data_IF_220120631819
#
_entry.id   IF_220120631819
#
_cell.length_a   1.000
_cell.length_b   1.000
_cell.length_c   1.000
_cell.angle_alpha   90.00
_cell.angle_beta   90.00
_cell.angle_gamma   90.00
#
_symmetry.space_group_name_H-M   'P 1'
#
loop_
_entity.id
_entity.type
_entity.pdbx_description
1 polymer ?
#
# COMPACT_ATOMS: atom_id res chain seq x y z
N UNK A 1 1.39 -7.35 -32.36
CA UNK A 1 2.44 -6.20 -31.17
C UNK A 1 2.14 -7.12 -29.69
N UNK A 2 3.15 -7.16 -29.28
CA UNK A 2 3.15 -7.65 -28.15
C UNK A 2 3.67 -6.35 -27.42
N UNK A 3 2.84 -6.01 -26.24
CA UNK A 3 3.69 -4.46 -25.69
C UNK A 3 2.98 -4.83 -24.24
N UNK A 4 3.63 -4.05 -22.92
CA UNK A 4 3.29 -4.10 -21.86
C UNK A 4 4.49 -3.47 -21.42
N UNK A 5 4.09 -2.48 -19.75
CA UNK A 5 5.28 -1.82 -18.90
C UNK A 5 5.91 -2.95 -17.92
N UNK A 6 7.29 -2.37 -18.16
CA UNK A 6 8.39 -2.87 -17.43
C UNK A 6 9.16 -1.97 -16.79
N UNK A 7 9.54 -2.22 -15.32
CA UNK A 7 10.67 -1.08 -14.85
C UNK A 7 12.26 -1.66 -15.05
N UNK A 8 12.80 -0.67 -15.55
CA UNK A 8 14.33 -0.57 -16.02
C UNK A 8 15.05 -0.91 -14.18
N UNK A 9 15.48 -2.21 -14.02
CA UNK A 9 16.80 -1.96 -12.98
C UNK A 9 17.96 -1.51 -12.91
N UNK A 10 18.00 -1.51 -14.35
CA UNK A 10 19.86 -1.29 -14.35
C UNK A 10 19.67 -1.12 -15.66
N UNK A 11 20.34 0.35 -16.04
CA UNK A 11 20.74 0.38 -17.42
C UNK A 11 22.38 0.66 -17.86
N UNK A 12 23.33 0.54 -18.59
CA UNK A 12 24.44 0.65 -19.14
C UNK A 12 24.67 0.97 -20.79
N UNK A 13 25.82 1.48 -21.20
CA UNK A 13 25.58 2.40 -22.50
C UNK A 13 25.41 1.22 -23.61
N UNK A 14 25.14 -0.21 -23.48
CA UNK A 14 24.81 -1.22 -24.53
C UNK A 14 24.22 -2.17 -23.68
N UNK A 15 23.47 -1.90 -22.04
CA UNK A 15 23.02 -3.28 -21.82
C UNK A 15 21.78 -2.70 -21.01
N UNK A 16 20.89 -3.18 -20.90
CA UNK A 16 19.45 -2.82 -19.92
C UNK A 16 18.92 -4.12 -19.29
N UNK A 17 18.68 -3.91 -18.11
CA UNK A 17 17.99 -5.37 -17.49
C UNK A 17 16.35 -4.28 -16.75
N UNK A 18 15.79 -5.48 -16.96
CA UNK A 18 14.03 -5.27 -17.18
C UNK A 18 13.55 -5.83 -16.47
N UNK A 19 13.01 -5.77 -14.96
CA UNK A 19 12.21 -6.28 -14.51
C UNK A 19 10.30 -6.88 -15.03
N UNK A 20 10.41 -7.77 -15.44
CA UNK A 20 9.09 -8.47 -15.78
C UNK A 20 8.07 -8.21 -15.11
N UNK A 21 6.60 -7.77 -15.09
CA UNK A 21 5.56 -8.15 -13.88
C UNK A 21 5.21 -9.78 -13.92
N UNK A 22 5.37 -10.34 -14.95
CA UNK A 22 5.54 -11.43 -14.48
C UNK A 22 6.51 -12.82 -15.66
N UNK A 23 6.42 -14.02 -14.84
CA UNK A 23 7.52 -14.48 -15.63
C UNK A 23 6.58 -15.13 -16.87
N UNK A 24 5.49 -15.29 -17.40
CA UNK A 24 4.99 -15.56 -18.52
C UNK A 24 5.24 -14.93 -19.42
N UNK A 25 5.66 -13.26 -19.49
CA UNK A 25 6.67 -12.91 -20.15
C UNK A 25 7.70 -12.62 -20.99
N UNK A 26 8.45 -13.42 -19.90
CA UNK A 26 9.85 -14.34 -20.66
C UNK A 26 9.44 -15.32 -22.13
N UNK A 27 8.87 -15.91 -22.21
CA UNK A 27 8.22 -16.72 -22.90
C UNK A 27 7.64 -16.09 -24.70
N UNK A 28 6.86 -14.92 -24.14
CA UNK A 28 6.09 -14.03 -25.04
C UNK A 28 7.62 -13.12 -25.36
N UNK A 29 8.78 -12.69 -25.18
CA UNK A 29 9.60 -12.06 -25.56
C UNK A 29 10.27 -13.38 -26.24
N UNK A 30 10.51 -14.37 -25.63
CA UNK A 30 11.79 -14.98 -26.63
C UNK A 30 11.26 -15.79 -27.67
N UNK A 31 10.06 -15.35 -27.77
CA UNK A 31 9.20 -15.48 -29.34
C UNK A 31 9.39 -14.43 -30.39
N UNK A 32 9.94 -13.47 -30.03
CA UNK A 32 9.52 -12.23 -30.87
C UNK A 32 11.05 -12.23 -31.39
N UNK A 33 11.07 -12.44 -32.69
CA UNK A 33 12.08 -11.77 -33.47
C UNK A 33 13.20 -10.35 -33.64
N UNK A 34 12.39 -9.37 -32.98
CA UNK A 34 12.81 -7.93 -32.63
C UNK A 34 12.65 -7.39 -31.50
N UNK A 35 13.28 -6.92 -30.53
CA UNK A 35 12.48 -5.96 -28.92
C UNK A 35 12.98 -4.91 -29.30
N UNK A 36 12.40 -4.04 -28.88
CA UNK A 36 12.57 -2.90 -28.60
C UNK A 36 11.71 -2.22 -27.05
N UNK A 37 12.43 -1.45 -26.85
CA UNK A 37 12.18 -0.32 -25.34
C UNK A 37 11.72 1.04 -26.10
N UNK A 38 10.64 1.42 -25.16
CA UNK A 38 10.14 2.97 -25.14
C UNK A 38 10.10 3.23 -23.69
N UNK A 39 10.73 4.57 -23.82
CA UNK A 39 10.20 5.15 -22.51
C UNK A 39 8.74 5.56 -22.75
N UNK A 40 8.03 5.24 -21.34
CA UNK A 40 7.01 5.18 -20.95
C UNK A 40 6.79 6.34 -20.05
N UNK A 41 5.85 7.45 -20.14
CA UNK A 41 5.62 8.55 -18.42
C UNK A 41 4.17 7.82 -18.02
N UNK A 42 4.43 7.50 -17.06
CA UNK A 42 3.87 6.90 -16.14
C UNK A 42 2.94 7.94 -15.39
N UNK A 43 1.62 8.49 -15.91
CA UNK A 43 0.98 9.60 -15.05
C UNK A 43 -0.15 8.46 -14.32
N UNK A 44 -0.33 7.37 -13.82
CA UNK A 44 -1.19 6.47 -13.35
C UNK A 44 -1.03 7.47 -11.58
N UNK A 45 0.27 7.48 -11.41
CA UNK A 45 0.26 8.51 -9.56
C UNK A 45 -0.75 9.42 -9.87
N UNK A 46 -0.47 10.51 -10.55
CA UNK A 46 -1.05 11.83 -10.43
C UNK A 46 -2.89 11.31 -11.45
N UNK A 47 -3.32 10.36 -11.60
CA UNK A 47 -4.84 9.98 -12.17
C UNK A 47 -5.10 10.00 -10.50
N UNK A 48 -4.38 8.92 -9.79
CA UNK A 48 -5.05 8.48 -8.76
C UNK A 48 -4.87 9.50 -7.54
N UNK A 49 -4.00 10.30 -7.73
CA UNK A 49 -4.12 11.65 -6.67
C UNK A 49 -5.45 12.55 -6.85
N UNK A 50 -5.76 12.85 -8.44
CA UNK A 50 -6.94 13.40 -9.07
C UNK A 50 -7.76 12.99 -8.63
N UNK A 51 -8.36 11.39 -8.75
CA UNK A 51 -9.45 10.87 -8.93
C UNK A 51 -9.43 10.64 -7.31
N UNK A 52 -8.55 10.94 -5.80
CA UNK A 52 -8.48 10.62 -4.75
C UNK A 52 -9.37 12.70 -3.97
N UNK A 53 -8.78 13.33 -4.61
CA UNK A 53 -9.06 14.84 -4.52
C UNK A 53 -10.15 14.94 -5.07
N UNK A 54 -10.94 14.99 -6.04
CA UNK A 54 -12.41 14.70 -6.65
C UNK A 54 -13.66 14.31 -5.81
N UNK A 55 -12.90 12.59 -4.94
CA UNK A 55 -13.90 12.07 -4.59
C UNK A 55 -13.92 13.35 -2.90
N UNK A 56 -12.82 13.32 -2.22
CA UNK A 56 -12.61 14.46 -1.17
C UNK A 56 -13.39 15.26 -1.40
N UNK A 57 -13.37 16.21 -2.36
CA UNK A 57 -13.84 18.12 -2.78
C UNK A 57 -15.54 17.20 -2.89
N UNK A 58 -15.56 16.21 -3.54
CA UNK A 58 -17.19 15.67 -3.51
C UNK A 58 -17.84 15.42 -2.54
N UNK A 59 -16.98 14.96 -1.56
CA UNK A 59 -18.22 14.31 -0.81
C UNK A 59 -18.84 15.16 0.40
N UNK A 60 -19.95 15.26 0.28
CA UNK A 60 -21.06 15.92 1.46
C UNK A 60 -21.22 14.94 2.94
N UNK A 61 -21.44 14.35 2.72
CA UNK A 61 -21.48 13.63 4.28
C UNK A 61 -20.08 12.21 4.41
N UNK A 62 -20.70 11.77 5.37
CA UNK A 62 -19.77 10.23 5.80
C UNK A 62 -18.21 10.47 6.28
N UNK A 63 -17.77 9.87 6.88
CA UNK A 63 -16.35 9.67 7.10
C UNK A 63 -15.19 10.39 6.58
N UNK A 64 -15.22 10.25 5.03
CA UNK A 64 -13.99 10.64 4.42
C UNK A 64 -14.73 12.72 4.41
N UNK A 65 -15.85 12.75 4.61
CA UNK A 65 -16.29 14.06 4.64
C UNK A 65 -15.70 14.64 6.11
N UNK A 66 -16.25 14.27 6.86
CA UNK A 66 -15.89 14.64 8.48
C UNK A 66 -14.28 14.56 8.15
N UNK A 67 -13.56 13.27 7.76
CA UNK A 67 -12.23 13.42 8.29
C UNK A 67 -11.08 14.95 7.25
N UNK A 68 -11.83 15.25 6.17
CA UNK A 68 -11.64 16.59 4.62
C UNK A 68 -11.96 17.45 6.03
N UNK A 69 -13.36 17.73 6.60
CA UNK A 69 -13.45 19.08 7.94
C UNK A 69 -12.73 19.05 8.72
N UNK A 70 -11.94 18.27 9.33
CA UNK A 70 -10.79 18.70 10.05
C UNK A 70 -9.83 18.72 9.72
N UNK A 71 -9.14 18.69 8.41
CA UNK A 71 -7.98 19.13 8.26
C UNK A 71 -8.45 20.46 7.10
N UNK A 72 -9.47 21.03 6.84
CA UNK A 72 -9.44 21.84 5.98
C UNK A 72 -10.27 23.12 6.51
N UNK A 73 -10.92 22.85 7.33
CA UNK A 73 -12.14 23.73 8.17
C UNK A 73 -11.75 24.06 9.39
N UNK A 74 -11.14 23.13 9.97
CA UNK A 74 -10.72 22.86 11.28
C UNK A 74 -11.78 22.54 11.90
N UNK A 75 -12.26 21.78 11.73
CA UNK A 75 -13.42 20.53 12.50
C UNK A 75 -12.69 20.12 13.69
N UNK A 76 -13.22 20.20 14.54
CA UNK A 76 -12.85 19.76 15.97
C UNK A 76 -12.58 18.07 15.87
N UNK A 77 -11.27 17.65 16.24
CA UNK A 77 -11.45 16.20 16.27
C UNK A 77 -11.49 15.68 17.39
N UNK A 78 -11.75 14.35 17.62
CA UNK A 78 -12.77 13.79 18.93
C UNK A 78 -12.00 13.21 19.35
N UNK A 79 -12.04 12.79 20.65
CA UNK A 79 -10.42 11.96 21.49
C UNK A 79 -11.92 10.98 22.22
N UNK A 80 -11.37 9.42 22.63
CA UNK A 80 -11.39 8.70 23.98
C UNK A 80 -10.99 9.14 24.76
N UNK A 81 -11.81 8.67 26.25
CA UNK A 81 -11.51 9.38 27.62
C UNK A 81 -11.36 8.02 28.48
N UNK A 82 -10.06 7.74 28.58
CA UNK A 82 -9.89 6.54 29.29
C UNK A 82 -8.29 6.13 30.10
N UNK A 83 -7.66 5.96 31.15
CA UNK A 83 -6.79 5.82 31.59
C UNK A 83 -5.68 5.71 30.87
N UNK A 84 -4.52 6.82 30.92
CA UNK A 84 -3.16 6.94 30.42
C UNK A 84 -2.83 5.03 31.17
N UNK A 85 -2.12 4.29 29.76
CA UNK A 85 -1.05 3.53 29.74
C UNK A 85 0.21 3.77 29.74
N UNK A 86 0.68 2.71 30.56
CA UNK A 86 2.12 2.66 30.76
C UNK A 86 2.74 1.60 30.51
N UNK A 87 4.24 2.36 29.42
CA UNK A 87 5.20 1.44 28.85
C UNK A 87 6.49 2.32 29.39
N UNK A 88 6.80 0.64 30.36
CA UNK A 88 8.13 1.10 31.32
C UNK A 88 9.59 0.90 30.25
N UNK A 89 9.73 0.57 28.95
CA UNK A 89 10.44 0.59 27.95
C UNK A 89 10.41 2.09 27.08
N UNK A 90 9.85 2.45 27.01
CA UNK A 90 9.65 3.90 26.45
C UNK A 90 10.04 4.93 27.54
N UNK A 91 10.59 5.69 26.62
CA UNK A 91 10.88 7.46 27.17
C UNK A 91 9.48 8.38 27.65
N UNK A 92 9.19 9.12 28.53
CA UNK A 92 7.87 9.98 29.22
C UNK A 92 7.43 10.17 27.78
N UNK A 93 8.11 11.35 26.57
CA UNK A 93 7.82 11.44 25.36
C UNK A 93 6.53 10.83 24.77
N UNK A 94 7.66 9.39 24.52
CA UNK A 94 7.12 8.25 23.52
C UNK A 94 6.28 7.95 24.21
N UNK A 95 5.54 7.56 25.32
CA UNK A 95 5.04 7.04 26.71
C UNK A 95 3.54 7.66 26.17
N UNK A 96 3.48 8.98 26.22
CA UNK A 96 2.62 10.53 25.73
C UNK A 96 2.29 10.03 24.59
N UNK A 97 3.08 10.06 23.57
CA UNK A 97 2.90 9.75 22.03
C UNK A 97 1.75 8.65 21.65
N UNK A 98 1.96 7.21 22.25
CA UNK A 98 1.79 5.91 22.43
C UNK A 98 -0.25 6.68 23.00
N UNK A 99 -0.18 7.10 23.84
CA UNK A 99 -1.45 7.37 24.66
C UNK A 99 -2.12 8.34 23.83
N UNK A 100 -1.37 9.12 23.06
CA UNK A 100 -2.52 10.24 22.22
C UNK A 100 -2.68 9.64 21.09
N UNK A 101 -2.00 8.65 20.33
CA UNK A 101 -2.57 7.98 19.40
C UNK A 101 -3.71 7.05 19.77
N UNK A 102 -3.52 6.44 21.15
CA UNK A 102 -4.75 5.41 21.59
C UNK A 102 -6.03 6.16 21.81
N UNK A 103 -5.88 7.50 22.21
CA UNK A 103 -7.39 8.44 22.53
C UNK A 103 -8.01 8.86 21.35
N UNK A 104 -6.99 8.83 20.19
CA UNK A 104 -7.63 9.56 19.19
C UNK A 104 -8.73 9.09 18.29
N UNK A 105 -9.81 9.67 17.66
CA UNK A 105 -11.36 8.77 17.42
C UNK A 105 -10.80 9.41 16.20
N UNK A 106 -10.24 10.44 15.65
CA UNK A 106 -10.13 10.77 14.35
C UNK A 106 -8.78 11.22 13.28
N UNK A 107 -7.80 11.80 14.02
CA UNK A 107 -6.65 12.09 13.66
C UNK A 107 -5.45 12.29 14.94
N UNK A 108 -4.69 11.66 14.49
CA UNK A 108 -2.89 12.54 15.31
C UNK A 108 -2.00 12.64 14.47
N UNK A 109 -1.20 13.20 15.38
CA UNK A 109 0.18 13.89 14.66
C UNK A 109 1.54 13.27 16.13
N UNK A 110 1.83 12.79 15.25
CA UNK A 110 3.02 12.22 16.26
C UNK A 110 4.24 13.00 15.37
N UNK A 111 4.80 14.20 15.93
CA UNK A 111 5.97 15.18 15.64
C UNK A 111 7.33 14.41 16.36
N UNK A 112 8.24 14.27 15.37
CA UNK A 112 9.56 13.76 15.89
C UNK A 112 10.67 14.40 15.36
N UNK A 113 11.63 14.97 15.60
CA UNK A 113 12.92 15.63 14.84
C UNK A 113 13.73 13.73 14.89
N UNK A 114 14.63 13.56 13.59
CA UNK A 114 15.72 12.48 13.92
C UNK A 114 16.38 12.51 15.16
N UNK A 115 16.63 11.03 15.54
CA UNK A 115 16.77 10.19 16.53
C UNK A 115 15.97 10.47 17.59
N UNK A 116 14.81 10.65 17.82
CA UNK A 116 13.71 10.25 19.05
C UNK A 116 13.22 9.42 19.25
N UNK A 117 13.69 8.32 18.16
CA UNK A 117 12.97 7.07 18.61
C UNK A 117 11.18 7.20 17.79
N UNK A 118 10.83 8.10 16.59
CA UNK A 118 9.94 8.47 16.15
C UNK A 118 9.33 6.85 15.92
N UNK A 119 10.27 6.22 15.20
CA UNK A 119 9.94 4.47 14.26
C UNK A 119 9.36 3.94 15.70
N UNK A 120 10.22 3.42 16.88
CA UNK A 120 9.71 3.13 17.73
C UNK A 120 8.19 3.36 18.69
N UNK A 121 8.11 4.33 18.85
CA UNK A 121 7.09 4.61 19.06
C UNK A 121 5.67 4.17 18.27
N UNK A 122 6.14 4.89 17.03
CA UNK A 122 4.80 4.41 15.65
C UNK A 122 4.98 2.87 15.98
N UNK A 123 5.56 2.48 16.01
CA UNK A 123 5.75 0.81 16.35
C UNK A 123 4.70 0.46 17.30
N UNK A 124 5.25 0.77 18.19
CA UNK A 124 4.49 0.34 20.00
C UNK A 124 3.14 0.97 19.53
N UNK A 125 2.84 2.35 18.98
CA UNK A 125 1.47 2.62 18.81
C UNK A 125 0.46 1.92 17.73
N UNK A 126 1.32 1.15 17.15
CA UNK A 126 0.24 -0.07 15.71
C UNK A 126 0.16 -1.16 16.68
N UNK A 127 1.06 -1.37 17.45
CA UNK A 127 1.46 -2.77 18.51
C UNK A 127 -0.14 -2.64 19.43
N UNK A 128 -0.09 -1.73 20.23
CA UNK A 128 -0.94 -1.67 21.05
C UNK A 128 -2.64 -1.31 20.36
N UNK A 129 -2.22 -0.56 19.04
CA UNK A 129 -3.71 -0.64 18.33
C UNK A 129 -4.22 -1.74 17.87
N UNK A 130 -3.09 -2.52 17.56
CA UNK A 130 -3.61 -4.03 17.04
C UNK A 130 -4.17 -5.00 18.24
N UNK A 131 -3.87 -4.27 19.67
CA UNK A 131 -4.51 -5.08 20.78
C UNK A 131 -6.01 -4.67 20.59
N UNK A 132 -6.84 -3.78 19.58
CA UNK A 132 -7.96 -3.62 20.17
C UNK A 132 -8.75 -3.20 18.79
N UNK A 133 -7.95 -4.15 17.75
CA UNK A 133 -8.22 -3.81 16.43
C UNK A 133 -7.89 -4.90 15.39
N UNK A 134 -8.50 -5.79 14.43
CA UNK A 134 -7.77 -7.03 14.00
C UNK A 134 -7.12 -6.84 12.50
N UNK A 135 -6.96 -5.57 11.93
CA UNK A 135 -5.96 -5.44 11.17
C UNK A 135 -5.76 -3.67 10.75
N UNK A 136 -4.77 -3.31 10.64
CA UNK A 136 -4.00 -1.63 10.25
C UNK A 136 -3.73 -1.31 8.80
N UNK A 137 -3.82 -0.46 8.20
CA UNK A 137 -3.34 -0.10 7.16
C UNK A 137 -1.87 0.63 7.47
N UNK A 138 -0.68 0.68 6.89
CA UNK A 138 0.10 1.32 6.93
C UNK A 138 0.76 1.99 6.05
N UNK A 139 0.76 2.98 5.68
CA UNK A 139 1.67 3.83 4.57
C UNK A 139 2.39 4.71 4.73
N UNK A 140 3.28 5.09 3.49
CA UNK A 140 4.56 5.82 3.57
C UNK A 140 4.72 6.47 2.05
N UNK A 141 4.84 7.32 1.73
CA UNK A 141 5.29 8.05 0.50
C UNK A 141 6.57 6.90 -0.39
N UNK A 142 7.61 6.84 0.03
CA UNK A 142 8.52 5.40 -0.16
C UNK A 142 8.51 4.45 -0.46
N UNK A 143 8.61 3.52 -1.04
CA UNK A 143 8.64 1.93 -1.11
C UNK A 143 10.05 1.83 0.30
N UNK A 144 11.06 2.56 0.73
CA UNK A 144 12.08 2.83 1.23
C UNK A 144 11.43 2.82 2.80
N UNK A 145 10.68 3.62 2.70
CA UNK A 145 10.02 4.17 4.30
C UNK A 145 9.21 3.18 4.88
N UNK A 146 8.59 2.55 3.62
CA UNK A 146 7.09 1.33 3.77
C UNK A 146 8.45 -0.09 4.30
N UNK A 147 9.34 -0.41 3.54
CA UNK A 147 9.96 -1.18 4.35
C UNK A 147 10.24 -1.28 5.54
N UNK A 148 10.92 -0.16 5.48
CA UNK A 148 11.55 0.22 7.21
C UNK A 148 10.81 -0.18 8.22
N UNK A 149 9.25 0.33 8.49
CA UNK A 149 8.50 0.18 9.03
C UNK A 149 8.41 -1.19 8.92
N UNK A 150 7.83 -1.86 8.07
CA UNK A 150 7.39 -3.21 8.35
C UNK A 150 8.31 -4.03 8.54
N UNK A 151 9.64 -3.77 8.34
CA UNK A 151 10.54 -4.70 8.76
C UNK A 151 10.79 -4.94 10.49
N UNK A 152 10.33 -3.25 11.19
CA UNK A 152 10.10 -3.37 12.58
C UNK A 152 9.02 -4.11 13.19
N UNK A 153 8.11 -3.85 12.67
CA UNK A 153 6.71 -4.52 12.97
C UNK A 153 7.01 -5.97 12.71
N UNK A 154 7.48 -6.50 11.90
CA UNK A 154 7.63 -8.32 11.59
C UNK A 154 8.58 -8.28 12.67
N UNK A 155 10.19 -7.43 13.28
CA UNK A 155 10.96 -7.97 14.37
C UNK A 155 9.97 -7.86 15.61
N UNK A 156 8.84 -7.08 15.93
CA UNK A 156 8.13 -7.17 17.18
C UNK A 156 7.01 -8.54 16.80
N UNK A 157 7.06 -9.88 15.78
CA UNK A 157 6.03 -10.58 15.96
C UNK A 157 5.14 -10.39 14.73
N UNK A 158 4.70 -9.32 14.69
CA UNK A 158 3.43 -8.65 13.89
C UNK A 158 3.35 -9.47 12.51
N UNK A 159 2.12 -10.17 11.77
CA UNK A 159 2.22 -10.47 10.25
C UNK A 159 1.93 -9.14 9.28
N UNK A 160 2.53 -9.02 8.63
CA UNK A 160 2.48 -7.83 7.72
C UNK A 160 2.55 -8.23 6.36
N UNK A 161 1.75 -8.27 5.57
CA UNK A 161 1.24 -8.30 4.42
C UNK A 161 1.47 -6.86 3.76
N UNK A 162 3.13 -7.25 2.87
CA UNK A 162 3.28 -5.77 1.75
C UNK A 162 2.79 -6.17 0.56
N UNK A 163 1.74 -4.75 0.17
CA UNK A 163 1.28 -4.81 -1.04
C UNK A 163 2.08 -3.61 -1.19
N UNK A 164 2.42 -3.83 -3.02
CA UNK A 164 2.82 -3.30 -3.84
C UNK A 164 4.22 -4.15 -4.97
N UNK A 165 4.84 -3.66 -6.28
CA UNK A 165 5.64 -4.40 -7.25
C UNK A 165 6.76 -5.28 -6.29
N UNK A 166 6.65 -6.02 -6.05
CA UNK A 166 7.88 -6.74 -5.59
C UNK A 166 9.11 -6.31 -6.36
N UNK A 167 9.44 -5.90 -7.65
CA UNK A 167 10.73 -5.28 -7.65
C UNK A 167 11.27 -3.80 -6.99
N UNK A 168 10.25 -3.41 -6.06
CA UNK A 168 10.38 -2.18 -5.80
C UNK A 168 10.58 -2.24 -3.66
N UNK A 169 10.22 -3.62 -3.86
CA UNK A 169 10.27 -4.22 -2.07
C UNK A 169 12.05 -4.66 -1.99
N UNK A 170 12.52 -4.09 -0.47
CA UNK A 170 14.15 -4.86 0.03
C UNK A 170 13.61 -6.01 -0.29
N UNK A 171 15.10 -7.10 -0.45
CA UNK A 171 15.04 -8.42 0.17
C UNK A 171 14.58 -8.90 0.86
N UNK A 172 14.31 -8.13 2.41
CA UNK A 172 14.20 -8.60 4.08
C UNK A 172 12.66 -8.65 3.43
N UNK A 173 11.73 -8.12 2.98
CA UNK A 173 10.43 -7.66 2.90
C UNK A 173 9.87 -8.42 1.63
N UNK A 174 10.65 -8.95 0.72
CA UNK A 174 10.48 -9.65 -0.21
C UNK A 174 9.34 -10.86 -0.34
N UNK A 175 9.83 -11.63 0.81
CA UNK A 175 8.82 -12.42 1.02
C UNK A 175 7.67 -12.29 1.96
N UNK A 176 7.32 -11.45 2.41
CA UNK A 176 6.38 -10.81 2.68
C UNK A 176 5.33 -9.99 1.81
N UNK A 177 6.12 -9.57 0.45
CA UNK A 177 4.82 -9.66 -0.72
C UNK A 177 3.44 -10.19 -0.63
N UNK A 178 2.56 -9.60 -1.17
CA UNK A 178 1.24 -10.43 -1.23
C UNK A 178 1.45 -11.69 -2.49
N UNK A 179 2.38 -11.01 -3.43
CA UNK A 179 2.60 -12.08 -4.75
C UNK A 179 3.67 -13.48 -4.45
N UNK A 180 4.51 -13.33 -3.09
CA UNK A 180 5.41 -14.80 -2.76
C UNK A 180 4.75 -15.18 -1.94
N UNK A 181 3.44 -14.68 -1.12
CA UNK A 181 3.13 -15.54 -0.07
C UNK A 181 1.93 -15.98 -1.28
N UNK A 182 1.23 -15.55 -1.89
CA UNK A 182 -0.06 -15.87 -2.60
C UNK A 182 0.62 -17.59 -3.31
N UNK A 183 1.57 -17.36 -3.92
CA UNK A 183 2.39 -18.18 -4.49
C UNK A 183 3.18 -19.50 -3.42
N UNK A 184 3.51 -18.68 -2.18
CA UNK A 184 3.48 -19.96 -1.45
C UNK A 184 2.92 -20.91 -0.31
N UNK A 185 1.22 -19.97 -1.02
CA UNK A 185 0.10 -20.77 -0.45
C UNK A 185 0.04 -21.62 -0.12
N UNK A 186 -0.57 -23.03 0.36
CA UNK A 186 -0.49 -24.32 0.21
C UNK A 186 -1.69 -24.76 -1.05
N UNK A 187 -2.32 -24.04 -1.43
CA UNK A 187 -3.78 -24.40 -2.58
C UNK A 187 -3.22 -23.85 -3.66
N UNK A 188 -1.89 -23.01 -3.98
CA UNK A 188 -1.27 -22.54 -4.65
C UNK A 188 -0.95 -23.81 -5.91
N UNK A 189 -0.03 -24.72 -5.64
CA UNK A 189 0.03 -25.77 -6.62
C UNK A 189 -1.28 -26.21 -7.31
N UNK A 190 -2.26 -26.56 -6.96
CA UNK A 190 -3.10 -26.59 -7.11
C UNK A 190 -4.20 -25.62 -8.85
N UNK A 191 -3.96 -24.33 -7.79
CA UNK A 191 -4.60 -23.05 -8.85
C UNK A 191 -3.65 -23.32 -10.27
N UNK A 192 -2.03 -23.22 -9.77
CA UNK A 192 -0.75 -23.64 -11.26
C UNK A 192 -1.28 -24.30 -12.22
N UNK A 193 -2.00 -25.34 -11.74
CA UNK A 193 -2.51 -26.52 -12.44
C UNK A 193 -3.21 -26.31 -13.91
N UNK A 194 -3.94 -26.10 -12.53
CA UNK A 194 -5.24 -25.52 -13.18
C UNK A 194 -5.41 -24.23 -14.50
N UNK A 195 -4.43 -23.30 -13.76
CA UNK A 195 -4.08 -22.18 -14.87
C UNK A 195 -3.31 -22.90 -16.24
N UNK A 196 -2.60 -23.78 -15.95
CA UNK A 196 -1.82 -24.58 -17.14
C UNK A 196 -2.79 -25.03 -17.98
N UNK A 197 -3.62 -26.01 -17.43
CA UNK A 197 -4.85 -26.74 -18.61
C UNK A 197 -5.55 -25.80 -18.89
N UNK A 198 -5.87 -24.71 -18.74
CA UNK A 198 -6.73 -23.17 -19.23
C UNK A 198 -6.31 -23.05 -19.86
N UNK A 199 -4.66 -23.00 -20.14
CA UNK A 199 -3.71 -22.11 -21.56
C UNK A 199 -3.92 -23.30 -22.34
N UNK A 200 -3.29 -24.90 -22.07
CA UNK A 200 -3.23 -25.34 -23.35
C UNK A 200 -4.42 -26.18 -23.88
N UNK A 201 -5.98 -25.73 -23.03
CA UNK A 201 -7.28 -25.78 -23.46
C UNK A 201 -7.20 -24.70 -24.63
N UNK A 202 -6.83 -23.76 -24.24
CA UNK A 202 -6.60 -21.90 -24.77
C UNK A 202 -5.61 -22.35 -26.55
N UNK A 203 -5.39 -22.99 -26.34
CA UNK A 203 -4.59 -23.41 -27.64
C UNK A 203 -4.70 -24.68 -28.82
N UNK A 204 -5.86 -25.37 -27.82
CA UNK A 204 -6.54 -26.15 -28.96
C UNK A 204 -7.84 -25.08 -29.79
N UNK A 205 -7.73 -25.98 -30.96
CA UNK A 205 -9.26 -25.36 -31.87
C UNK A 205 -10.19 -26.42 -31.31
N UNK A 206 -11.46 -25.46 -31.38
CA UNK A 206 -12.68 -25.78 -31.08
C UNK A 206 -13.68 -25.65 -31.40
N UNK A 207 -14.49 -26.43 -30.96
CA UNK A 207 -15.60 -25.77 -31.79
C UNK A 207 -16.78 -27.06 -30.85
N UNK A 208 -16.61 -27.64 -29.90
CA UNK A 208 -17.86 -28.42 -29.30
C UNK A 208 -18.53 -27.90 -27.86
N UNK A 209 -19.59 -27.96 -27.63
CA UNK A 209 -20.30 -27.90 -26.36
C UNK A 209 -19.10 -27.97 -24.84
N UNK A 210 -18.69 -29.31 -25.20
CA UNK A 210 -17.94 -29.83 -24.15
C UNK A 210 -16.74 -29.06 -23.56
N UNK A 211 -16.10 -28.36 -24.60
CA UNK A 211 -15.17 -27.55 -24.40
C UNK A 211 -15.32 -26.22 -23.82
N UNK A 212 -16.47 -26.03 -24.33
CA UNK A 212 -17.08 -24.30 -23.35
C UNK A 212 -16.85 -24.50 -21.88
N UNK A 213 -17.98 -26.18 -21.78
CA UNK A 213 -18.21 -26.51 -20.66
C UNK A 213 -16.76 -26.78 -19.45
N UNK A 214 -15.68 -27.24 -20.40
CA UNK A 214 -14.69 -27.62 -19.60
C UNK A 214 -13.98 -26.19 -19.12
N UNK A 215 -13.82 -25.55 -19.97
CA UNK A 215 -13.62 -24.26 -19.76
C UNK A 215 -14.13 -23.36 -19.16
N UNK A 216 -15.15 -23.12 -18.53
CA UNK A 216 -16.35 -22.86 -18.02
C UNK A 216 -15.90 -23.13 -15.89
N UNK A 217 -15.78 -24.36 -15.83
CA UNK A 217 -15.60 -25.70 -14.58
C UNK A 217 -13.70 -24.85 -14.31
N UNK A 218 -13.03 -24.93 -15.20
CA UNK A 218 -11.68 -24.33 -15.07
C UNK A 218 -11.72 -23.39 -14.69
N UNK A 219 -11.90 -22.11 -15.46
CA UNK A 219 -12.32 -20.79 -14.64
C UNK A 219 -13.06 -20.27 -13.56
N UNK A 220 -14.25 -21.04 -13.30
CA UNK A 220 -14.76 -20.98 -11.64
C UNK A 220 -13.66 -21.86 -11.03
N UNK A 221 -13.17 -23.06 -11.17
CA UNK A 221 -12.40 -22.94 -9.87
C UNK A 221 -11.33 -22.68 -9.85
N UNK A 222 -10.40 -22.26 -10.67
CA UNK A 222 -9.45 -21.20 -10.67
C UNK A 222 -10.17 -19.55 -9.76
N UNK A 223 -10.96 -19.12 -9.97
CA UNK A 223 -11.72 -17.93 -9.25
C UNK A 223 -11.89 -18.38 -7.78
N UNK A 224 -12.42 -19.70 -7.81
CA UNK A 224 -12.51 -20.24 -6.07
C UNK A 224 -11.04 -20.39 -5.53
N UNK A 225 -10.09 -21.07 -5.80
CA UNK A 225 -8.68 -20.97 -5.14
C UNK A 225 -8.04 -19.80 -5.15
N UNK A 226 -8.20 -18.70 -6.26
CA UNK A 226 -7.61 -17.32 -6.29
C UNK A 226 -8.48 -16.62 -4.78
N UNK A 227 -9.36 -16.76 -4.65
CA UNK A 227 -10.46 -15.97 -3.47
C UNK A 227 -10.08 -16.63 -2.18
N UNK A 228 -9.87 -18.00 -2.35
CA UNK A 228 -9.61 -18.64 -1.15
C UNK A 228 -8.49 -18.45 -0.95
N UNK A 229 -6.62 -18.59 -1.20
CA UNK A 229 -5.15 -17.89 -0.95
C UNK A 229 -5.78 -16.22 -0.63
N UNK A 230 -6.54 -15.47 -1.46
CA UNK A 230 -6.48 -14.09 -0.98
C UNK A 230 -7.13 -13.96 0.44
N UNK A 231 -8.39 -14.70 0.90
CA UNK A 231 -8.84 -14.67 2.17
C UNK A 231 -8.15 -14.96 3.11
N UNK A 232 -7.23 -16.20 2.66
CA UNK A 232 -6.30 -16.72 3.72
C UNK A 232 -5.34 -15.69 4.38
N UNK A 233 -4.38 -14.90 3.33
CA UNK A 233 -3.36 -14.10 3.18
C UNK A 233 -4.18 -13.10 4.25
N UNK A 234 -4.93 -12.28 3.67
CA UNK A 234 -5.71 -10.96 4.06
C UNK A 234 -6.28 -11.32 5.96
N UNK A 235 -6.72 -12.49 5.94
CA UNK A 235 -7.20 -13.21 7.04
C UNK A 235 -5.94 -13.38 8.55
N UNK A 236 -5.20 -13.43 8.03
CA UNK A 236 -3.80 -13.96 8.85
C UNK A 236 -3.06 -12.61 9.06
N UNK A 237 -3.30 -11.62 7.61
CA UNK A 237 -2.16 -10.58 7.96
C UNK A 237 -2.97 -9.43 9.44
N UNK A 238 -2.17 -8.76 10.04
CA UNK A 238 -2.47 -7.69 11.06
C UNK A 238 -2.05 -6.45 10.70
N UNK A 239 -0.62 -6.13 9.61
CA UNK A 239 -0.89 -4.84 8.90
C UNK A 239 -0.95 -5.32 8.00
N UNK A 240 -1.44 -4.46 6.98
CA UNK A 240 -1.27 -4.08 5.92
C UNK A 240 -0.46 -2.68 5.26
N UNK A 241 0.94 -2.95 4.33
CA UNK A 241 1.93 -2.35 4.36
C UNK A 241 1.48 -1.86 3.06
N UNK A 242 1.81 -0.08 2.53
CA UNK A 242 1.73 -0.09 0.98
C UNK A 242 2.37 1.45 1.33
N UNK A 243 3.22 1.80 -0.33
CA UNK A 243 2.71 3.28 -0.58
C UNK A 243 1.59 3.65 -0.32
N UNK A 244 1.42 5.21 0.06
CA UNK A 244 0.30 5.96 -0.60
C UNK A 244 0.10 5.60 -1.49
N UNK A 245 0.18 5.43 -3.17
CA UNK A 245 -0.35 5.36 -4.11
C UNK A 245 -0.50 3.82 -4.28
N UNK A 246 0.44 2.96 -3.56
CA UNK A 246 -0.17 1.68 -3.72
C UNK A 246 -1.73 1.22 -2.45
N UNK A 247 -2.01 2.13 -2.20
CA UNK A 247 -3.35 1.96 -1.44
C UNK A 247 -4.40 1.65 -2.48
N UNK A 248 -4.12 2.32 -3.75
CA UNK A 248 -5.27 2.13 -5.24
C UNK A 248 -4.97 0.81 -5.58
N UNK A 249 -3.70 0.14 -4.91
CA UNK A 249 -3.89 -1.35 -5.98
C UNK A 249 -4.88 -1.87 -5.90
N UNK A 250 -5.63 -2.53 -6.56
CA UNK A 250 -6.77 -4.06 -7.24
C UNK A 250 -6.66 -4.72 -5.93
N UNK A 251 -5.46 -5.30 -5.37
CA UNK A 251 -6.02 -6.15 -4.45
C UNK A 251 -6.40 -5.75 -3.21
N UNK A 252 -6.34 -4.41 -2.95
CA UNK A 252 -7.35 -3.86 -1.84
C UNK A 252 -8.47 -2.58 -2.05
N UNK A 253 -8.94 -3.00 -3.68
CA UNK A 253 -9.79 -2.69 -4.42
C UNK A 253 -11.25 -3.33 -3.20
N UNK A 254 -11.99 -2.51 -2.30
CA UNK A 254 -12.98 -2.38 -1.58
C UNK A 254 -12.77 -2.55 0.12
N UNK A 255 -11.49 -3.33 0.26
CA UNK A 255 -10.90 -2.76 1.42
C UNK A 255 -10.98 -1.82 2.29
N UNK A 256 -11.42 -1.58 3.78
CA UNK A 256 -11.59 -0.72 4.65
C UNK A 256 -11.25 -1.21 5.91
N UNK A 257 -10.20 0.01 6.51
CA UNK A 257 -9.52 0.35 7.79
C UNK A 257 -10.54 0.60 8.76
N UNK A 258 -10.35 0.50 9.93
CA UNK A 258 -10.44 1.56 11.17
C UNK A 258 -9.48 2.63 11.13
N UNK A 259 -8.04 2.13 11.10
CA UNK A 259 -6.46 2.94 10.94
C UNK A 259 -6.38 3.20 10.10
N UNK A 260 -5.50 4.36 9.43
CA UNK A 260 -4.45 4.17 8.93
C UNK A 260 -3.19 5.01 9.63
N UNK A 261 -1.79 4.46 9.99
CA UNK A 261 -0.83 5.05 9.85
C UNK A 261 -0.22 5.61 8.78
N UNK A 262 0.54 6.97 8.89
CA UNK A 262 0.92 7.22 7.97
C UNK A 262 2.60 7.87 8.14
N UNK A 263 3.32 7.09 7.92
CA UNK A 263 4.70 7.30 8.00
C UNK A 263 5.49 8.26 7.27
N UNK A 264 6.38 9.15 7.39
CA UNK A 264 7.07 10.52 6.90
C UNK A 264 6.18 11.03 6.25
N UNK A 265 5.29 11.66 7.08
CA UNK A 265 3.93 12.53 6.52
C UNK A 265 4.85 13.72 6.07
N UNK A 266 5.53 13.91 6.73
CA UNK A 266 6.08 15.71 6.04
C UNK A 266 6.84 15.62 4.92
N UNK A 267 7.17 14.47 4.34
CA UNK A 267 7.23 14.06 3.06
C UNK A 267 6.55 13.59 2.38
N UNK A 268 5.11 13.05 2.19
CA UNK A 268 4.34 12.69 1.75
C UNK A 268 3.23 14.00 0.95
N UNK A 269 3.38 13.85 -0.47
CA UNK A 269 2.34 14.82 -0.89
C UNK A 269 0.93 14.77 -0.26
N UNK A 270 0.15 15.94 -0.01
CA UNK A 270 -1.11 15.86 0.00
C UNK A 270 -2.34 14.71 -0.62
N UNK A 271 -2.12 14.69 -1.76
CA UNK A 271 -3.02 14.64 -2.57
C UNK A 271 -3.02 12.80 -2.51
N UNK A 272 -1.48 12.39 -2.53
CA UNK A 272 -1.18 10.96 -2.20
C UNK A 272 -2.02 10.53 -0.63
N UNK A 273 -1.61 11.37 0.19
CA UNK A 273 -2.28 10.84 1.69
C UNK A 273 -3.94 10.37 1.10
N UNK A 274 -4.38 11.20 0.45
CA UNK A 274 -5.86 11.42 0.02
C UNK A 274 -6.51 10.01 -0.58
N UNK A 275 -5.46 9.60 -1.22
CA UNK A 275 -5.76 7.98 -2.05
C UNK A 275 -5.74 7.01 -0.54
N UNK A 276 -4.54 7.07 0.28
CA UNK A 276 -4.95 6.18 1.27
C UNK A 276 -6.09 6.40 2.80
N UNK A 277 -6.15 7.76 3.15
CA UNK A 277 -7.34 7.97 4.00
C UNK A 277 -8.75 7.66 3.52
N UNK A 278 -9.01 7.94 2.02
CA UNK A 278 -10.61 7.17 1.72
C UNK A 278 -10.71 5.49 1.97
N UNK A 279 -9.63 4.93 2.55
CA UNK A 279 -10.04 3.41 3.01
C UNK A 279 -9.98 3.33 4.48
N UNK A 280 -9.80 4.66 5.58
CA UNK A 280 -9.81 4.46 7.15
C UNK A 280 -10.76 5.27 7.60
N UNK A 281 -10.94 4.76 8.99
CA UNK A 281 -11.64 5.94 9.56
C UNK A 281 -11.03 6.91 10.45
N UNK A 282 -9.96 6.46 10.88
CA UNK A 282 -8.87 7.23 11.62
C UNK A 282 -7.71 7.16 10.90
N UNK A 283 -6.87 8.56 11.08
CA UNK A 283 -5.98 8.71 10.38
C UNK A 283 -4.46 9.12 11.65
N UNK A 284 -3.12 9.03 11.59
CA UNK A 284 -2.24 8.81 12.53
C UNK A 284 -1.08 9.37 11.61
N UNK A 285 -0.77 10.57 11.48
CA UNK A 285 0.61 11.24 11.03
C UNK A 285 1.39 10.91 11.52
N UNK A 286 2.44 10.39 11.45
CA UNK A 286 3.93 10.39 11.91
C UNK A 286 4.86 11.24 10.79
N UNK A 287 5.88 11.99 11.24
CA UNK A 287 6.85 12.68 10.79
C UNK A 287 7.61 13.62 11.39
N UNK A 288 8.26 14.67 10.61
CA UNK A 288 9.08 15.69 11.21
C UNK A 288 9.10 17.13 10.09
N UNK A 289 8.40 18.04 9.92
CA UNK A 289 7.93 18.84 9.09
C UNK A 289 9.40 20.21 8.99
N UNK A 290 10.24 20.00 9.83
CA UNK A 290 11.19 20.16 9.54
C UNK A 290 12.55 19.88 8.64
N UNK A 291 12.48 18.82 8.27
CA UNK A 291 12.99 17.87 7.78
C UNK A 291 12.48 18.53 5.97
N UNK A 292 13.27 16.97 4.98
CA UNK A 292 12.76 17.49 3.35
C UNK A 292 11.36 17.74 3.37
N UNK A 293 10.85 18.54 2.47
CA UNK A 293 9.39 18.89 1.94
C UNK A 293 9.10 17.68 0.94
N UNK A 294 8.47 17.61 0.39
CA UNK A 294 7.76 16.92 -0.72
C UNK A 294 8.34 17.37 -2.06
N UNK A 295 9.10 16.19 -2.79
CA UNK A 295 9.59 16.51 -4.15
C UNK A 295 8.67 16.95 -4.97
N UNK A 296 8.87 17.97 -5.15
CA UNK A 296 7.79 18.87 -6.39
C UNK A 296 8.84 19.59 -7.20
N UNK A 297 8.78 18.65 -8.32
CA UNK A 297 10.01 19.45 -9.33
C UNK A 297 9.40 20.58 -10.51
N UNK A 298 8.22 21.01 -10.36
CA UNK A 298 7.86 22.21 -10.76
C UNK A 298 7.49 23.36 -10.17
N UNK A 299 8.34 24.31 -10.75
CA UNK A 299 8.10 24.99 -9.68
C UNK A 299 6.68 26.11 -9.49
N UNK A 300 6.21 25.71 -10.50
CA UNK A 300 4.96 26.39 -10.41
C UNK A 300 4.18 25.87 -9.98
N UNK A 301 3.87 24.64 -9.95
CA UNK A 301 3.41 23.17 -8.85
C UNK A 301 3.04 23.65 -7.28
N UNK A 302 4.60 24.13 -7.05
CA UNK A 302 5.15 24.71 -5.56
C UNK A 302 4.88 25.74 -5.61
N UNK A 303 4.54 26.81 -6.51
CA UNK A 303 4.03 27.93 -5.89
C UNK A 303 2.26 27.83 -5.72
N UNK A 304 1.87 26.98 -6.59
CA UNK A 304 0.19 26.52 -6.10
C UNK A 304 0.13 26.13 -5.14
N UNK A 305 1.15 25.97 -4.19
CA UNK A 305 0.91 24.91 -2.82
C UNK A 305 1.17 23.63 -2.80
N UNK A 306 1.86 23.28 -4.06
CA UNK A 306 1.68 21.47 -3.76
C UNK A 306 2.81 21.26 -3.35
N UNK A 307 3.78 21.46 -2.14
CA UNK A 307 4.82 21.56 -1.44
C UNK A 307 3.86 21.15 -0.02
N UNK A 308 3.00 21.88 0.51
CA UNK A 308 2.36 21.94 1.76
C UNK A 308 1.84 20.62 1.71
N UNK A 309 2.38 20.19 2.95
CA UNK A 309 1.40 18.95 3.48
C UNK A 309 0.65 18.66 4.46
N UNK A 310 -0.31 17.59 4.67
CA UNK A 310 -1.24 17.41 5.27
C UNK A 310 -1.25 17.59 6.25
N UNK A 311 0.03 16.89 7.36
CA UNK A 311 0.53 17.11 8.38
C UNK A 311 0.97 18.58 8.89
N UNK A 312 1.02 19.88 8.16
CA UNK A 312 1.30 21.20 8.14
C UNK A 312 -0.12 22.25 7.97
N UNK A 313 -1.28 21.33 7.84
CA UNK A 313 -2.60 21.49 7.91
C UNK A 313 -3.11 21.33 9.27
N UNK A 314 -3.24 20.64 10.02
CA UNK A 314 -3.59 20.61 11.28
C UNK A 314 -2.49 20.91 12.24
#
# INVERSE_FOLDING_TARGET
YLSFTATVSYAEQDRMVVALPDSGRIVDLQRQDALGVQLFFDETSYRLMFEALDRVIRARSGRLADLRDIFYTKAPASRYTFDAMRFPWLNASQEKAVNEVLWAKDVAVVHGPPGTGKTTTLVEAIFETLRRESQVLVCAQSNMAVDWISEKLVDRGINVLRIGNPTRVNDKMLSFTYERRFEAHPDYPQLWSIRKAIRELRQQRKHADSWHQKMDRLKSRATELELRIRSSLFGEARVIASTLTGAANRVLEGEKYSTLFIDEAAQALEAACWIAIRKAGRVILAGDHCQLPPTVKSIMALKGGLGKTLMERI
#
